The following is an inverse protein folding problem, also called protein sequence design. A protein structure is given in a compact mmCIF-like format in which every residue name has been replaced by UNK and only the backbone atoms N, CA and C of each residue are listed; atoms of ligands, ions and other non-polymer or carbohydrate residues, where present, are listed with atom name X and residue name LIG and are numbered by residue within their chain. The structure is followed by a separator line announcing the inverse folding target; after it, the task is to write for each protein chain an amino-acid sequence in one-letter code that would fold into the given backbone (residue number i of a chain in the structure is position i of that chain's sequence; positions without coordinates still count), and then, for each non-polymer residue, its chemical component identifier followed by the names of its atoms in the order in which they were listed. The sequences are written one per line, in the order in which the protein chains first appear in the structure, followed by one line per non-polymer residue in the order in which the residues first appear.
data_IF_674383850790
#
_entry.id   IF_674383850790
#
_cell.length_a   1.000
_cell.length_b   1.000
_cell.length_c   1.000
_cell.angle_alpha   90.00
_cell.angle_beta   90.00
_cell.angle_gamma   90.00
#
_symmetry.space_group_name_H-M   'P 1'
#
loop_
_entity.id
_entity.type
_entity.pdbx_description
1 polymer ?
#
# COMPACT_ATOMS: atom_id res chain seq x y z
N UNK A 1 -13.81 -3.88 1.81
CA UNK A 1 -13.19 -4.35 2.85
C UNK A 1 -12.66 -2.38 3.37
N UNK A 2 -12.77 -2.44 5.04
CA UNK A 2 -12.25 -1.47 5.72
C UNK A 2 -10.92 -1.27 6.06
N UNK A 3 -9.98 -0.91 5.06
CA UNK A 3 -8.57 -0.63 5.69
C UNK A 3 -8.47 0.42 6.26
N UNK A 4 -7.45 0.51 7.06
CA UNK A 4 -6.95 1.92 8.25
C UNK A 4 -5.67 2.30 8.13
N UNK A 5 -4.93 3.27 8.10
CA UNK A 5 -4.19 3.92 7.87
C UNK A 5 -3.69 4.48 9.67
N UNK A 6 -2.92 3.45 10.22
CA UNK A 6 -2.81 3.93 11.52
C UNK A 6 -1.30 4.34 11.70
N UNK A 7 -0.45 4.24 10.76
CA UNK A 7 0.53 5.19 11.47
C UNK A 7 1.70 5.18 10.15
N UNK A 8 2.29 6.96 10.47
CA UNK A 8 2.97 7.06 9.30
C UNK A 8 3.93 7.20 9.56
N UNK A 9 5.30 6.85 9.32
CA UNK A 9 6.83 7.06 9.68
C UNK A 9 7.71 7.22 8.23
N UNK A 10 8.39 8.48 8.54
CA UNK A 10 9.33 8.97 7.36
C UNK A 10 10.59 8.11 7.53
N UNK A 11 10.67 7.16 6.27
CA UNK A 11 11.96 6.62 6.28
C UNK A 11 12.57 7.32 4.91
N UNK A 12 14.25 6.45 5.12
CA UNK A 12 15.41 6.92 4.11
C UNK A 12 14.69 7.26 2.59
N UNK A 13 13.94 6.29 2.14
CA UNK A 13 13.62 6.20 0.85
C UNK A 13 12.28 6.34 0.58
N UNK A 14 11.51 7.07 1.17
CA UNK A 14 9.78 6.79 1.25
C UNK A 14 9.42 6.82 2.58
N UNK A 15 7.80 6.63 3.43
CA UNK A 15 7.01 6.88 3.93
C UNK A 15 6.82 5.23 3.94
N UNK A 16 7.06 4.77 5.60
CA UNK A 16 6.15 3.22 5.98
C UNK A 16 4.87 3.87 6.71
N UNK A 17 3.89 3.01 6.08
CA UNK A 17 2.82 3.04 6.56
C UNK A 17 1.90 1.35 7.31
N UNK A 18 1.49 1.78 8.95
CA UNK A 18 1.32 0.96 9.02
C UNK A 18 -0.33 0.79 9.49
N UNK A 19 -0.75 -0.49 8.56
CA UNK A 19 -2.08 -0.35 8.26
C UNK A 19 -2.67 -1.33 8.30
N UNK A 20 -3.98 -1.30 9.34
CA UNK A 20 -5.07 -2.21 9.94
C UNK A 20 -5.85 -2.69 8.77
N UNK A 21 -5.79 -4.37 8.09
CA UNK A 21 -6.44 -4.79 7.87
C UNK A 21 -7.32 -6.20 8.16
N UNK A 22 -8.93 -6.34 8.81
CA UNK A 22 -9.37 -7.07 8.98
C UNK A 22 -8.66 -7.43 10.47
N UNK A 23 -8.19 -8.39 11.17
CA UNK A 23 -7.31 -8.81 12.25
C UNK A 23 -5.55 -8.70 11.99
N UNK A 24 -5.25 -8.21 11.02
CA UNK A 24 -3.89 -8.53 10.60
C UNK A 24 -3.40 -6.74 10.90
N UNK A 25 -2.47 -6.42 11.00
CA UNK A 25 -1.34 -5.44 11.26
C UNK A 25 -0.50 -5.68 10.08
N UNK A 26 0.03 -5.02 8.63
CA UNK A 26 0.57 -5.26 7.20
C UNK A 26 1.54 -3.24 7.72
N UNK A 27 2.89 -3.78 7.14
CA UNK A 27 4.01 -2.48 7.11
C UNK A 27 3.96 -2.77 5.48
N UNK A 28 4.05 -1.51 4.95
CA UNK A 28 3.90 -1.28 3.81
C UNK A 28 5.00 0.31 3.39
N UNK A 29 6.06 0.12 3.01
CA UNK A 29 6.87 0.98 2.33
C UNK A 29 6.53 1.61 0.87
N UNK A 30 5.76 2.59 1.50
CA UNK A 30 6.00 3.58 -0.01
C UNK A 30 7.24 4.76 -0.54
N UNK A 31 7.37 4.45 -1.17
CA UNK A 31 8.99 5.00 -1.91
C UNK A 31 8.41 6.26 -2.42
N UNK A 32 9.54 7.32 -2.36
CA UNK A 32 8.90 8.29 -2.69
C UNK A 32 8.59 8.83 -4.26
N UNK A 33 8.97 7.98 -5.00
CA UNK A 33 8.51 8.27 -6.56
C UNK A 33 7.05 7.70 -6.52
N UNK A 34 6.77 6.49 -5.28
CA UNK A 34 5.11 5.99 -5.39
C UNK A 34 3.98 7.42 -5.15
N UNK A 35 4.71 7.84 -3.87
CA UNK A 35 3.78 8.93 -3.35
C UNK A 35 3.39 9.81 -4.11
N UNK A 36 4.45 10.44 -4.75
CA UNK A 36 4.67 11.71 -5.81
C UNK A 36 3.62 11.20 -6.98
N UNK A 37 3.54 9.67 -7.36
CA UNK A 37 2.97 9.04 -8.78
C UNK A 37 1.07 9.32 -7.40
N UNK A 38 0.95 8.76 -6.39
CA UNK A 38 -0.51 8.91 -5.96
C UNK A 38 -0.99 10.39 -5.83
N UNK A 39 0.25 10.87 -5.33
CA UNK A 39 -0.30 12.50 -5.26
C UNK A 39 -0.54 13.46 -6.75
N UNK A 40 0.18 13.15 -7.55
CA UNK A 40 -0.01 13.73 -9.18
C UNK A 40 -1.42 12.82 -9.45
N UNK A 41 -2.01 11.63 -9.47
CA UNK A 41 -3.16 10.94 -9.94
C UNK A 41 -3.99 11.56 -8.64
N UNK A 42 -4.25 11.82 -7.74
CA UNK A 42 -4.84 12.51 -6.80
C UNK A 42 -5.57 11.61 -6.30
N UNK A 43 -5.04 9.93 -6.10
CA UNK A 43 -5.51 9.03 -5.88
C UNK A 43 -5.25 8.82 -4.43
N UNK A 44 -6.19 8.28 -3.42
CA UNK A 44 -6.17 7.90 -1.81
C UNK A 44 -4.96 6.97 -1.88
N UNK A 45 -3.96 7.28 -0.58
CA UNK A 45 -3.02 6.25 -0.33
C UNK A 45 -3.86 5.02 0.11
N UNK A 46 -5.34 5.12 0.63
CA UNK A 46 -6.25 3.82 1.33
C UNK A 46 -6.27 2.88 0.21
N UNK A 47 -6.91 3.50 -0.84
CA UNK A 47 -6.98 3.01 -2.27
C UNK A 47 -5.81 2.16 -2.97
N UNK A 48 -4.87 2.79 -2.94
CA UNK A 48 -3.20 1.97 -3.13
C UNK A 48 -3.42 1.15 -2.06
N UNK A 49 -3.35 1.14 -0.80
CA UNK A 49 -2.78 0.14 0.26
C UNK A 49 -4.03 -0.91 -0.32
N UNK A 50 -5.32 -0.68 -0.40
CA UNK A 50 -6.65 -1.58 -1.08
C UNK A 50 -5.61 -2.81 -1.59
N UNK A 51 -5.43 -1.94 -3.28
CA UNK A 51 -5.33 -2.52 -4.42
C UNK A 51 -4.08 -3.55 -4.00
N UNK A 52 -3.42 -3.27 -3.33
CA UNK A 52 -2.28 -3.85 -2.98
C UNK A 52 -2.43 -5.64 -2.15
N UNK A 53 -3.07 -5.54 -0.92
CA UNK A 53 -3.48 -6.08 -0.02
C UNK A 53 -4.79 -6.77 -0.07
N UNK A 54 -6.06 -6.44 -1.06
CA UNK A 54 -6.68 -6.85 -1.27
C UNK A 54 -7.10 -7.00 -2.88
N UNK A 55 -6.13 -7.01 -4.11
CA UNK A 55 -6.52 -7.40 -5.47
C UNK A 55 -7.48 -8.11 -5.55
N UNK A 56 -8.86 -7.23 -6.70
CA UNK A 56 -9.64 -7.75 -7.22
C UNK A 56 -9.14 -9.31 -7.76
N UNK A 57 -8.44 -8.91 -9.22
CA UNK A 57 -7.79 -9.71 -9.89
C UNK A 57 -5.99 -10.15 -9.61
N UNK A 58 -5.54 -11.47 -8.36
CA UNK A 58 -4.53 -11.70 -8.89
C UNK A 58 -4.43 -12.46 -10.23
N UNK A 59 -4.02 -11.81 -10.68
CA UNK A 59 -2.83 -12.29 -12.11
C UNK A 59 -1.71 -14.02 -11.07
N UNK A 60 -2.10 -14.58 -11.48
CA UNK A 60 -1.49 -15.72 -10.99
C UNK A 60 -0.48 -15.65 -11.73
N UNK A 61 0.60 -14.52 -11.64
CA UNK A 61 2.01 -15.11 -12.64
C UNK A 61 2.30 -16.45 -12.20
N UNK A 62 1.93 -17.62 -12.99
CA UNK A 62 2.58 -18.65 -13.07
C UNK A 62 4.13 -18.49 -12.50
N UNK A 63 4.36 -19.04 -11.24
CA UNK A 63 6.04 -18.64 -10.99
C UNK A 63 7.23 -19.37 -11.92
N UNK A 64 7.56 -18.48 -12.72
CA UNK A 64 8.76 -18.73 -13.27
C UNK A 64 9.75 -18.79 -12.82
N UNK A 65 9.80 -20.12 -11.65
CA UNK A 65 11.03 -20.53 -11.34
C UNK A 65 12.65 -19.98 -12.03
#
# INVERSE_FOLDING_TARGET
MTIEIIERQIHNRGEVYTIRVQEKTVKILFLFHAIERIKKWNIKEEMVAESLLLPEEVIIGQSLF
#
